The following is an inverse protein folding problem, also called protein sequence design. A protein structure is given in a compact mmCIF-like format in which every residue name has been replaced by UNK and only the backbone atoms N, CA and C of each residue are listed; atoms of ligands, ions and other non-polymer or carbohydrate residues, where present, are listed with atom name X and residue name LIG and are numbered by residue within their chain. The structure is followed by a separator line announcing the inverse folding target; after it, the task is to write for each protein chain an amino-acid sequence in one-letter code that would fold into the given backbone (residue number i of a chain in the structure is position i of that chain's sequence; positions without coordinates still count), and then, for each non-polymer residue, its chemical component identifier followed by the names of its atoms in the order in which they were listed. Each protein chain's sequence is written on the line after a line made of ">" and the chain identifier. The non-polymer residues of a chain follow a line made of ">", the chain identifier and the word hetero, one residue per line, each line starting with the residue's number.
data_IF_956246298265
#
_entry.id   IF_956246298265
#
_cell.length_a   1.000
_cell.length_b   1.000
_cell.length_c   1.000
_cell.angle_alpha   90.00
_cell.angle_beta   90.00
_cell.angle_gamma   90.00
#
_symmetry.space_group_name_H-M   'P 1'
#
loop_
_entity.id
_entity.type
_entity.pdbx_description
1 polymer ?
#
# COMPACT_ATOMS: atom_id res chain seq x y z
N UNK A 1 -18.26 -6.97 -12.03
CA UNK A 1 -17.25 -7.32 -13.15
C UNK A 1 -16.12 -7.66 -12.33
N UNK A 2 -15.55 -9.18 -13.04
CA UNK A 2 -14.55 -9.11 -12.23
C UNK A 2 -13.68 -9.08 -13.32
N UNK A 3 -12.10 -8.05 -13.16
CA UNK A 3 -11.18 -7.72 -13.78
C UNK A 3 -10.34 -8.95 -14.52
N UNK A 4 -10.17 -9.26 -15.63
CA UNK A 4 -9.19 -10.26 -16.11
C UNK A 4 -7.52 -10.47 -15.46
N UNK A 5 -7.34 -9.48 -14.67
CA UNK A 5 -6.29 -9.60 -13.78
C UNK A 5 -6.09 -10.44 -12.40
N UNK A 6 -7.57 -10.83 -11.99
CA UNK A 6 -7.57 -11.87 -10.80
C UNK A 6 -6.87 -12.94 -11.19
N UNK A 7 -7.08 -13.39 -12.13
CA UNK A 7 -6.95 -14.87 -13.06
C UNK A 7 -5.58 -15.34 -12.87
N UNK A 8 -4.59 -14.49 -12.75
CA UNK A 8 -3.33 -14.39 -12.98
C UNK A 8 -2.35 -14.27 -11.83
N UNK A 9 -2.99 -14.22 -10.51
CA UNK A 9 -1.80 -13.65 -9.33
C UNK A 9 -1.24 -12.77 -9.32
N UNK A 10 -1.68 -11.61 -10.58
CA UNK A 10 -1.17 -9.99 -10.11
C UNK A 10 -2.30 -9.39 -9.28
N UNK A 11 -2.96 -9.59 -8.26
CA UNK A 11 -3.87 -9.02 -7.17
C UNK A 11 -2.83 -8.32 -6.35
N UNK A 12 -2.98 -6.57 -6.24
CA UNK A 12 -2.09 -5.90 -5.16
C UNK A 12 -3.25 -5.15 -3.99
N UNK A 13 -3.33 -6.07 -2.88
CA UNK A 13 -4.17 -5.56 -2.20
C UNK A 13 -3.29 -5.33 -0.68
N UNK A 14 -3.95 -4.60 0.14
CA UNK A 14 -3.72 -4.78 1.67
C UNK A 14 -4.76 -5.49 2.40
N UNK A 15 -4.58 -6.30 3.23
CA UNK A 15 -5.84 -7.22 4.14
C UNK A 15 -6.90 -6.14 4.80
N UNK A 16 -8.19 -5.98 5.07
CA UNK A 16 -8.91 -5.66 5.29
C UNK A 16 -8.56 -5.44 7.39
N UNK A 17 -8.62 -4.16 7.73
CA UNK A 17 -8.13 -3.25 8.83
C UNK A 17 -7.08 -2.47 8.86
N UNK A 18 -6.18 -2.76 7.81
CA UNK A 18 -4.97 -1.77 6.97
C UNK A 18 -5.57 -0.37 7.47
N UNK A 19 -4.81 0.73 8.23
CA UNK A 19 -5.24 1.61 8.44
C UNK A 19 -4.31 2.93 7.43
N UNK A 20 -5.42 3.57 6.33
CA UNK A 20 -4.65 4.64 5.51
C UNK A 20 -5.18 6.18 6.33
N UNK A 21 -3.70 6.59 6.40
CA UNK A 21 -3.97 8.28 6.22
C UNK A 21 -4.94 9.27 6.01
N UNK A 22 -5.63 9.60 6.30
CA UNK A 22 -6.69 10.39 5.87
C UNK A 22 -6.48 12.11 5.86
N UNK A 23 -6.77 12.78 5.39
CA UNK A 23 -7.45 13.94 5.84
C UNK A 23 -8.03 14.29 7.41
N UNK A 24 -8.71 13.07 7.68
CA UNK A 24 -9.70 13.35 8.77
C UNK A 24 -9.25 12.42 9.79
N UNK A 25 -8.15 11.65 9.92
CA UNK A 25 -6.69 10.89 10.61
C UNK A 25 -6.68 9.41 9.83
N UNK A 26 -7.08 8.01 10.81
CA UNK A 26 -6.51 6.87 10.21
C UNK A 26 -7.98 6.45 10.10
N UNK A 27 -8.01 5.66 8.61
CA UNK A 27 -9.32 5.20 8.43
C UNK A 27 -9.03 3.37 7.49
N UNK A 28 -9.74 2.92 8.26
CA UNK A 28 -9.57 1.25 7.65
C UNK A 28 -9.86 1.23 6.05
N UNK A 29 -8.72 0.93 5.16
CA UNK A 29 -9.15 0.73 3.88
C UNK A 29 -10.30 0.22 3.38
N UNK A 30 -10.87 -0.67 3.94
CA UNK A 30 -12.53 -1.28 3.68
C UNK A 30 -13.24 -0.04 3.51
N UNK A 31 -12.81 0.84 4.39
CA UNK A 31 -14.03 1.38 4.54
C UNK A 31 -13.94 3.55 3.58
N UNK A 32 -12.47 3.42 2.90
CA UNK A 32 -12.30 3.74 2.22
C UNK A 32 -13.03 4.34 1.05
N UNK A 33 -13.33 5.34 0.47
CA UNK A 33 -14.19 5.49 -0.64
C UNK A 33 -14.06 6.12 -1.95
N UNK A 34 -14.28 6.48 -3.30
CA UNK A 34 -13.60 7.45 -3.95
C UNK A 34 -14.22 8.92 -3.68
N UNK A 35 -13.18 9.81 -3.81
CA UNK A 35 -13.22 11.14 -3.29
C UNK A 35 -12.98 11.49 -2.15
N UNK A 36 -12.56 10.22 -1.03
CA UNK A 36 -11.84 10.37 0.00
C UNK A 36 -10.33 11.42 -0.40
N UNK A 37 -9.80 12.00 0.44
CA UNK A 37 -8.24 12.63 0.54
C UNK A 37 -7.56 11.33 1.17
N UNK A 38 -6.58 11.32 0.91
CA UNK A 38 -5.39 10.49 1.63
C UNK A 38 -3.96 11.14 1.25
N UNK A 39 -3.14 10.68 2.39
CA UNK A 39 -2.05 11.24 2.41
C UNK A 39 -1.18 10.57 1.23
N UNK A 40 -0.64 10.94 0.10
CA UNK A 40 0.26 10.30 -0.66
C UNK A 40 1.50 10.74 -1.22
N UNK A 41 2.47 10.18 -1.44
CA UNK A 41 3.82 11.16 -1.21
C UNK A 41 4.40 11.12 -3.08
N UNK A 42 4.62 12.04 -3.57
CA UNK A 42 5.21 11.74 -5.09
C UNK A 42 6.40 11.49 -5.34
N UNK A 43 6.68 10.50 -6.01
CA UNK A 43 7.90 9.39 -5.85
C UNK A 43 9.02 10.49 -6.60
N UNK A 44 8.90 11.51 -7.32
CA UNK A 44 9.86 12.05 -8.28
C UNK A 44 10.35 13.49 -7.05
N UNK A 45 9.24 13.97 -6.93
CA UNK A 45 9.36 15.22 -5.50
C UNK A 45 9.62 15.02 -4.46
N UNK A 46 9.31 14.30 -3.60
CA UNK A 46 9.52 13.75 -2.31
C UNK A 46 8.03 14.51 -1.73
N UNK A 47 7.10 15.29 -2.50
CA UNK A 47 6.35 15.79 -2.04
C UNK A 47 5.24 14.95 -1.30
N UNK A 48 4.98 15.62 0.26
CA UNK A 48 3.62 14.47 0.64
C UNK A 48 2.19 15.35 0.86
N UNK A 49 1.42 15.39 -0.40
CA UNK A 49 0.05 15.98 -0.27
C UNK A 49 -1.57 15.26 -0.48
N UNK A 50 -2.50 15.64 0.34
CA UNK A 50 -3.52 15.25 0.03
C UNK A 50 -4.35 14.72 -1.30
N UNK A 51 -4.39 13.18 -1.81
CA UNK A 51 -4.63 13.08 -2.66
C UNK A 51 -6.08 12.16 -3.36
N UNK A 52 -6.88 12.76 -3.81
CA UNK A 52 -8.40 12.27 -3.90
C UNK A 52 -7.86 10.38 -4.19
N UNK A 53 -9.11 9.20 -3.87
CA UNK A 53 -9.20 8.38 -4.22
C UNK A 53 -10.04 8.45 -5.59
N UNK A 54 -9.34 8.11 -6.37
CA UNK A 54 -10.80 8.14 -7.88
C UNK A 54 -11.16 6.66 -7.98
N UNK A 55 -10.63 5.66 -7.38
CA UNK A 55 -10.87 3.90 -7.43
C UNK A 55 -10.82 3.21 -6.46
N UNK A 56 -11.52 2.33 -6.12
CA UNK A 56 -11.19 1.14 -5.29
C UNK A 56 -10.91 -0.40 -5.71
N UNK A 57 -10.50 -1.29 -5.27
CA UNK A 57 -10.24 -2.53 -5.73
C UNK A 57 -10.59 -3.65 -4.51
N UNK A 58 -11.40 -4.34 -4.70
CA UNK A 58 -11.85 -6.10 -3.73
C UNK A 58 -11.44 -6.79 -4.40
N UNK A 59 -10.73 -7.37 -3.48
CA UNK A 59 -10.23 -9.17 -3.86
C UNK A 59 -9.98 -10.12 -2.86
N UNK A 60 -10.31 -11.27 -3.05
CA UNK A 60 -9.55 -12.52 -2.18
C UNK A 60 -8.54 -13.02 -2.84
N UNK A 61 -7.90 -13.58 -1.18
CA UNK A 61 -6.63 -14.41 -1.04
C UNK A 61 -6.12 -15.35 -0.67
N UNK A 62 -5.57 -16.51 -0.66
CA UNK A 62 -5.06 -17.23 0.08
C UNK A 62 -3.36 -17.15 0.47
N UNK A 63 -2.88 -15.98 0.08
CA UNK A 63 -1.44 -15.98 -0.08
C UNK A 63 -1.13 -14.66 0.25
N UNK A 64 -0.13 -14.43 1.74
CA UNK A 64 0.28 -13.54 2.09
C UNK A 64 1.61 -13.20 2.37
N UNK A 65 2.03 -11.88 3.01
CA UNK A 65 3.27 -11.71 2.95
C UNK A 65 2.85 -10.16 4.11
N UNK A 66 4.24 -10.50 5.19
CA UNK A 66 4.49 -9.80 6.43
C UNK A 66 5.42 -8.98 6.10
N UNK A 67 4.95 -7.54 6.21
CA UNK A 67 6.27 -6.63 6.27
C UNK A 67 6.66 -6.15 7.39
N UNK A 68 7.49 -6.08 8.02
CA UNK A 68 7.52 -5.26 9.33
C UNK A 68 8.69 -4.13 9.29
N UNK A 69 8.32 -3.16 9.73
CA UNK A 69 9.50 -2.07 9.79
C UNK A 69 9.14 -0.90 11.37
N UNK A 70 10.13 -0.97 11.62
CA UNK A 70 10.30 -0.32 12.98
C UNK A 70 9.54 -0.91 14.20
N UNK A 71 9.03 -2.05 14.30
CA UNK A 71 8.59 -2.58 15.06
C UNK A 71 6.61 -2.47 14.74
N UNK A 72 6.27 -2.37 13.72
CA UNK A 72 4.74 -2.08 13.36
C UNK A 72 4.86 -3.57 11.77
N UNK A 73 3.69 -4.23 11.64
CA UNK A 73 3.75 -5.06 10.40
C UNK A 73 2.45 -4.56 9.19
N UNK A 74 2.75 -4.91 8.01
CA UNK A 74 1.77 -4.79 7.30
C UNK A 74 1.45 -5.89 6.54
N UNK A 75 0.37 -6.66 6.49
CA UNK A 75 -0.01 -7.79 5.59
C UNK A 75 -0.26 -7.51 4.51
N UNK A 76 0.08 -8.04 3.33
CA UNK A 76 -0.43 -7.91 2.11
C UNK A 76 -0.08 -8.78 0.88
N UNK A 77 -0.64 -9.02 -0.08
CA UNK A 77 -0.44 -9.11 -1.41
C UNK A 77 0.68 -9.23 -1.83
N UNK A 78 1.54 -10.69 -1.82
CA UNK A 78 3.15 -11.07 -2.17
C UNK A 78 3.62 -9.70 -3.57
N UNK A 79 2.49 -9.60 -4.15
CA UNK A 79 2.96 -8.90 -5.67
C UNK A 79 3.18 -7.03 -5.07
N UNK A 80 2.47 -6.99 -3.78
CA UNK A 80 2.31 -5.61 -3.51
C UNK A 80 3.22 -4.09 -3.53
N UNK A 81 3.35 -3.79 -4.07
CA UNK A 81 5.11 -2.89 -4.51
C UNK A 81 4.99 -1.33 -3.46
N UNK A 82 5.97 -1.81 -2.84
CA UNK A 82 6.60 -0.98 -1.65
C UNK A 82 7.63 0.15 -2.61
N UNK A 83 7.66 1.11 -1.83
CA UNK A 83 8.58 2.22 -2.47
C UNK A 83 9.60 2.18 -1.58
N UNK A 84 11.30 2.07 -2.41
CA UNK A 84 12.62 2.07 -1.38
C UNK A 84 12.90 3.20 -2.41
N UNK A 85 13.60 4.37 -1.87
CA UNK A 85 14.52 5.28 -1.67
C UNK A 85 15.99 4.95 -2.62
N UNK A 86 16.27 3.75 -2.26
CA UNK A 86 17.58 2.81 -2.74
C UNK A 86 17.04 1.66 -4.34
N UNK A 87 15.84 1.64 -4.16
CA UNK A 87 15.72 0.26 -4.93
C UNK A 87 14.56 0.96 -5.87
N UNK A 88 13.55 1.62 -5.77
CA UNK A 88 12.52 1.69 -6.48
C UNK A 88 11.41 1.28 -6.12
N UNK A 89 10.65 0.68 -6.47
CA UNK A 89 8.94 -0.07 -6.64
C UNK A 89 9.54 -1.63 -6.08
N UNK A 90 9.55 -1.86 -5.35
CA UNK A 90 10.12 -3.34 -5.15
C UNK A 90 9.12 -4.20 -4.75
N UNK A 91 7.93 -5.47 -4.88
CA UNK A 91 7.62 -5.97 -4.53
C UNK A 91 7.64 -6.66 -2.85
N UNK A 92 6.36 -6.78 -2.33
CA UNK A 92 6.89 -6.93 -0.86
C UNK A 92 7.60 -8.50 -0.61
N UNK A 93 7.40 -9.52 -1.78
CA UNK A 93 7.87 -10.82 -1.85
C UNK A 93 9.68 -10.76 -2.00
N UNK A 94 9.99 -9.28 -2.49
CA UNK A 94 11.35 -9.06 -2.87
C UNK A 94 11.71 -8.02 -1.87
N UNK A 95 11.19 -8.07 -1.00
CA UNK A 95 11.99 -6.73 0.12
C UNK A 95 12.37 -7.85 0.79
N UNK A 96 14.07 -7.61 1.16
CA UNK A 96 15.24 -7.81 1.97
C UNK A 96 15.19 -7.06 3.66
N UNK A 97 15.65 -8.11 4.02
CA UNK A 97 16.17 -7.08 5.75
C UNK A 97 17.07 -6.47 5.26
N UNK A 98 16.88 -5.08 5.99
CA UNK A 98 17.69 -3.68 5.90
C UNK A 98 17.74 -3.23 4.71
N UNK A 99 16.39 -3.05 3.86
CA UNK A 99 15.69 -2.73 2.80
C UNK A 99 14.83 -1.02 4.02
N UNK A 100 15.00 -0.50 3.26
CA UNK A 100 14.70 1.17 3.50
C UNK A 100 13.20 1.47 2.84
N UNK A 101 12.49 1.64 3.42
CA UNK A 101 11.26 2.35 2.74
C UNK A 101 10.91 3.63 3.75
N UNK A 102 9.88 3.86 2.88
CA UNK A 102 9.80 5.29 3.43
C UNK A 102 8.12 5.72 3.69
N UNK A 103 8.23 5.89 5.25
CA UNK A 103 7.39 6.61 6.38
C UNK A 103 6.28 8.07 5.64
N UNK A 104 4.91 7.80 5.89
CA UNK A 104 4.67 8.98 6.05
C UNK A 104 5.14 9.75 6.94
N UNK A 105 5.71 9.75 8.11
CA UNK A 105 6.69 10.79 8.78
C UNK A 105 8.15 11.11 8.32
N UNK A 106 8.61 10.10 7.01
CA UNK A 106 9.74 10.92 6.86
C UNK A 106 10.75 9.84 7.46
N UNK A 107 10.69 8.55 8.44
CA UNK A 107 11.36 8.23 8.82
C UNK A 107 11.76 7.03 7.83
#
# INVERSE_FOLDING_TARGET
>A
MQFVGQKLGMIQCFIAGTLVATKSGLVPIEDIQPGDLVWATDEETGETSLKEVVQNFRNETEEWVHVKVNGEEITCTPMHPFYSPVKGWTSAVDLRAGDILVMLNGE
#
